data_IF_021031158373
#
_entry.id   IF_021031158373
#
_cell.length_a   1.000
_cell.length_b   1.000
_cell.length_c   1.000
_cell.angle_alpha   90.00
_cell.angle_beta   90.00
_cell.angle_gamma   90.00
#
_symmetry.space_group_name_H-M   'P 1'
#
loop_
_entity.id
_entity.type
_entity.pdbx_description
1 polymer ?
#
# COMPACT_ATOMS: atom_id res chain seq x y z
N UNK A 1 -24.05 47.45 41.00
CA UNK A 1 -24.22 46.71 40.28
C UNK A 1 -25.89 46.77 39.72
N UNK A 2 -25.97 47.13 38.25
CA UNK A 2 -27.45 47.33 37.58
C UNK A 2 -27.40 46.12 36.50
N UNK A 3 -28.51 45.58 36.72
CA UNK A 3 -28.83 44.43 35.59
C UNK A 3 -29.88 45.10 35.11
N UNK A 4 -29.80 45.37 34.28
CA UNK A 4 -30.76 45.54 32.62
C UNK A 4 -31.62 44.62 32.62
N UNK A 5 -32.25 44.58 32.66
CA UNK A 5 -33.45 43.72 32.17
C UNK A 5 -34.06 44.40 30.97
N UNK A 6 -33.70 43.77 29.68
CA UNK A 6 -34.37 44.26 28.10
C UNK A 6 -35.54 43.75 27.71
N UNK A 7 -37.02 44.04 28.09
CA UNK A 7 -37.88 43.92 27.74
C UNK A 7 -38.01 44.37 26.25
N UNK A 8 -38.29 43.05 25.44
CA UNK A 8 -38.43 43.65 23.93
C UNK A 8 -40.26 44.97 24.33
N UNK A 9 -40.21 45.99 23.50
CA UNK A 9 -41.17 46.52 23.47
C UNK A 9 -42.19 45.86 22.44
N UNK A 10 -43.28 46.35 23.66
CA UNK A 10 -45.24 46.41 22.92
C UNK A 10 -45.34 48.04 22.91
N UNK A 11 -45.55 48.68 21.83
CA UNK A 11 -45.98 49.93 22.00
C UNK A 11 -47.76 49.89 22.77
N UNK A 12 -48.22 50.44 23.41
CA UNK A 12 -49.69 50.68 24.04
C UNK A 12 -50.18 51.95 23.28
N UNK A 13 -51.10 52.15 22.62
CA UNK A 13 -51.83 52.98 21.97
C UNK A 13 -53.05 52.74 22.89
N UNK A 14 -53.48 53.86 23.85
CA UNK A 14 -54.74 53.97 24.25
C UNK A 14 -55.43 55.01 23.07
N UNK A 15 -56.57 54.21 22.74
CA UNK A 15 -57.71 54.87 21.60
C UNK A 15 -58.95 54.02 22.25
N UNK A 16 -60.10 54.44 22.88
CA UNK A 16 -61.04 53.55 23.18
C UNK A 16 -61.76 52.93 22.41
N UNK A 17 -62.18 51.79 22.52
CA UNK A 17 -62.62 50.51 22.01
C UNK A 17 -62.47 49.13 21.95
N UNK A 18 -63.33 48.88 21.84
CA UNK A 18 -62.95 47.22 22.53
C UNK A 18 -62.39 46.26 21.98
N UNK A 19 -60.94 46.34 22.43
CA UNK A 19 -59.72 45.36 22.16
C UNK A 19 -59.59 44.13 22.04
N UNK A 20 -59.94 43.49 20.72
CA UNK A 20 -59.95 42.01 20.40
C UNK A 20 -57.87 41.68 20.35
N UNK A 21 -56.98 41.46 21.45
CA UNK A 21 -56.14 40.80 21.23
C UNK A 21 -55.77 40.14 20.57
N UNK A 22 -55.34 40.18 19.20
CA UNK A 22 -54.56 39.35 18.04
C UNK A 22 -53.60 39.07 18.76
N UNK A 23 -53.35 37.45 19.21
CA UNK A 23 -51.80 37.00 19.02
C UNK A 23 -51.05 36.75 18.20
N UNK A 24 -50.79 37.44 17.22
CA UNK A 24 -49.75 36.94 16.33
C UNK A 24 -48.56 35.92 16.88
N UNK A 25 -48.68 34.66 16.92
CA UNK A 25 -47.77 34.14 17.15
C UNK A 25 -46.28 34.47 15.78
N UNK A 26 -45.59 34.69 16.22
CA UNK A 26 -44.47 34.86 15.31
C UNK A 26 -44.09 33.61 15.51
N UNK A 27 -44.05 33.18 14.64
CA UNK A 27 -42.96 31.82 14.29
C UNK A 27 -41.40 32.60 14.65
N UNK A 28 -40.92 32.20 15.32
CA UNK A 28 -39.25 32.36 15.44
C UNK A 28 -38.52 31.53 14.50
N UNK A 29 -38.30 31.87 13.03
CA UNK A 29 -37.33 31.46 12.58
C UNK A 29 -36.30 31.02 13.30
N UNK A 30 -35.98 30.83 14.59
CA UNK A 30 -34.64 30.33 14.82
C UNK A 30 -33.49 29.76 13.82
N UNK A 31 -32.60 30.26 13.29
CA UNK A 31 -31.62 29.47 12.31
C UNK A 31 -31.64 27.84 13.35
N UNK A 32 -31.68 26.81 12.66
CA UNK A 32 -31.76 25.69 13.13
C UNK A 32 -30.37 25.60 13.42
N UNK A 33 -30.07 25.37 14.42
CA UNK A 33 -28.12 25.30 14.78
C UNK A 33 -27.60 24.04 14.02
N UNK A 34 -26.65 24.40 12.87
CA UNK A 34 -26.02 23.56 12.00
C UNK A 34 -24.79 22.45 12.98
N UNK A 35 -25.07 21.22 13.01
CA UNK A 35 -24.12 20.43 13.54
C UNK A 35 -23.31 19.82 12.70
N UNK A 36 -22.49 20.53 12.51
CA UNK A 36 -21.43 20.03 11.31
C UNK A 36 -20.80 18.80 11.68
N UNK A 37 -20.32 17.92 10.64
CA UNK A 37 -19.14 16.99 10.85
C UNK A 37 -17.97 17.67 10.91
N UNK A 38 -17.90 17.21 12.50
CA UNK A 38 -16.33 17.93 12.76
C UNK A 38 -14.92 16.82 12.99
N UNK A 39 -15.67 15.31 12.90
CA UNK A 39 -14.65 14.17 12.78
C UNK A 39 -15.00 13.43 12.01
N UNK A 40 -13.48 12.61 10.92
CA UNK A 40 -13.17 11.62 10.85
C UNK A 40 -12.04 11.00 11.24
N UNK A 41 -13.00 9.52 11.23
CA UNK A 41 -11.86 8.61 12.31
C UNK A 41 -11.68 7.50 11.15
N UNK A 42 -10.55 6.52 11.29
CA UNK A 42 -10.50 5.33 11.01
C UNK A 42 -11.04 4.08 11.65
N UNK A 43 -11.60 2.77 10.86
CA UNK A 43 -12.43 2.01 11.78
C UNK A 43 -12.23 0.15 11.37
N UNK A 44 -12.51 -0.49 12.35
CA UNK A 44 -12.38 -2.07 11.86
C UNK A 44 -10.89 -2.31 11.80
N UNK A 45 -10.13 -2.11 12.11
CA UNK A 45 -8.42 -2.19 12.30
C UNK A 45 -8.10 -2.48 10.84
N UNK A 46 -8.86 -1.85 10.04
CA UNK A 46 -8.63 -1.10 8.23
C UNK A 46 -7.64 -0.86 7.89
N UNK A 47 -6.63 -0.36 9.12
CA UNK A 47 -5.26 0.51 8.79
C UNK A 47 -4.27 -0.81 8.84
N UNK A 48 -2.56 -0.16 7.95
CA UNK A 48 -1.52 -0.82 7.98
C UNK A 48 -1.58 -1.98 7.72
N UNK A 49 -2.52 -2.51 7.12
CA UNK A 49 -2.76 -4.15 6.33
C UNK A 49 -1.54 -4.19 5.38
N UNK A 50 -1.36 -5.48 5.14
CA UNK A 50 -0.35 -6.09 4.30
C UNK A 50 -0.72 -7.37 3.38
N UNK A 51 -0.35 -7.34 2.06
CA UNK A 51 -0.94 -8.05 1.00
C UNK A 51 0.06 -8.17 -0.29
N UNK A 52 -0.65 -9.23 -0.90
CA UNK A 52 0.85 -9.67 -1.57
C UNK A 52 0.40 -7.90 -2.97
N UNK A 53 1.72 -7.29 -3.67
CA UNK A 53 1.42 -6.61 -4.52
C UNK A 53 0.19 -6.92 -5.22
N UNK A 54 -0.24 -5.92 -5.93
CA UNK A 54 -1.55 -6.26 -7.07
C UNK A 54 -2.53 -7.06 -6.74
N UNK A 55 -2.91 -7.18 -5.50
CA UNK A 55 -4.16 -7.45 -4.70
C UNK A 55 -4.91 -7.21 -3.88
N UNK A 56 -6.32 -7.43 -4.01
CA UNK A 56 -6.83 -6.46 -2.36
C UNK A 56 -6.88 -6.31 -0.99
N UNK A 57 -6.39 -5.49 -0.69
CA UNK A 57 -6.41 -5.51 0.42
C UNK A 57 -7.75 -6.47 1.33
N UNK A 58 -7.04 -7.27 2.87
CA UNK A 58 -7.76 -8.32 3.34
C UNK A 58 -9.23 -7.51 3.70
N UNK A 59 -9.19 -6.66 4.68
CA UNK A 59 -10.49 -5.94 5.03
C UNK A 59 -10.69 -3.96 4.19
N UNK A 60 -11.85 -4.45 3.19
CA UNK A 60 -12.08 -3.18 2.99
C UNK A 60 -11.94 -1.72 3.74
N UNK A 61 -11.68 -0.79 3.50
CA UNK A 61 -10.77 0.57 4.40
C UNK A 61 -12.53 1.26 4.93
N UNK A 62 -12.05 1.59 6.26
CA UNK A 62 -13.50 1.93 6.76
C UNK A 62 -13.44 3.54 7.72
N UNK A 63 -13.97 4.44 7.55
CA UNK A 63 -14.10 5.74 8.42
C UNK A 63 -15.36 5.91 8.56
N UNK A 64 -15.69 6.15 10.16
CA UNK A 64 -16.47 6.90 10.96
C UNK A 64 -16.95 8.16 11.50
N UNK A 65 -17.73 8.77 11.25
CA UNK A 65 -17.77 10.22 11.09
C UNK A 65 -18.63 10.82 12.04
N UNK A 66 -18.38 11.76 12.70
CA UNK A 66 -18.96 12.59 14.12
C UNK A 66 -19.11 13.90 13.91
N UNK A 67 -20.64 14.45 14.33
CA UNK A 67 -21.27 15.47 14.56
C UNK A 67 -20.22 15.97 15.44
N UNK A 68 -20.33 17.60 15.77
CA UNK A 68 -19.93 18.74 16.80
C UNK A 68 -20.67 18.30 18.15
N UNK A 69 -21.34 17.94 18.15
CA UNK A 69 -22.48 17.79 19.12
C UNK A 69 -22.02 15.58 20.01
N UNK A 70 -21.29 15.20 18.91
CA UNK A 70 -20.55 13.75 19.18
C UNK A 70 -21.76 12.48 18.68
N UNK A 71 -22.95 13.41 17.54
CA UNK A 71 -23.84 12.02 17.04
C UNK A 71 -22.95 11.63 16.03
N UNK A 72 -23.40 10.55 15.56
CA UNK A 72 -22.66 9.72 14.17
C UNK A 72 -23.35 10.48 13.14
N UNK A 73 -22.51 10.92 12.17
CA UNK A 73 -23.07 11.67 10.83
C UNK A 73 -23.59 10.61 10.00
N UNK A 74 -24.41 10.52 9.98
CA UNK A 74 -25.27 9.56 8.53
C UNK A 74 -25.47 10.48 7.26
N UNK A 75 -25.49 9.24 6.20
CA UNK A 75 -25.82 10.09 5.27
C UNK A 75 -24.66 11.19 4.68
N UNK A 76 -23.47 11.24 5.34
CA UNK A 76 -22.68 11.95 4.45
C UNK A 76 -21.88 11.58 3.49
N UNK A 77 -21.29 12.05 2.67
CA UNK A 77 -20.42 11.09 1.36
C UNK A 77 -18.91 11.52 1.75
N UNK A 78 -18.53 10.65 1.30
CA UNK A 78 -17.01 10.20 2.02
C UNK A 78 -16.15 9.53 0.31
N UNK A 79 -15.33 10.36 0.00
CA UNK A 79 -14.68 9.88 -0.79
C UNK A 79 -13.15 9.15 -0.33
N UNK A 80 -12.98 8.22 -1.09
CA UNK A 80 -11.47 7.51 -1.00
C UNK A 80 -10.57 7.49 -2.52
N UNK A 81 -9.17 7.84 -2.03
CA UNK A 81 -8.43 8.41 -3.32
C UNK A 81 -7.54 7.84 -2.86
N UNK A 82 -6.77 7.49 -3.88
CA UNK A 82 -5.19 6.42 -3.81
C UNK A 82 -4.16 7.89 -4.32
N UNK A 83 -3.26 7.86 -3.24
CA UNK A 83 -2.52 9.09 -3.37
C UNK A 83 -1.07 8.74 -3.45
N UNK A 84 -0.72 7.31 -3.42
CA UNK A 84 0.48 6.34 -3.68
C UNK A 84 0.64 4.94 -3.54
N UNK A 85 1.68 4.51 -4.01
CA UNK A 85 2.27 3.01 -3.99
C UNK A 85 1.01 2.42 -5.38
N UNK A 86 0.13 3.34 -6.15
CA UNK A 86 -0.29 2.69 -7.22
C UNK A 86 -1.79 2.01 -6.85
N UNK A 87 -2.12 1.10 -7.90
CA UNK A 87 -3.35 0.57 -7.67
C UNK A 87 -4.39 1.32 -7.72
N UNK A 88 -5.62 0.28 -7.50
CA UNK A 88 -6.70 0.99 -7.66
C UNK A 88 -8.16 0.69 -6.50
N UNK A 89 -8.77 1.84 -6.27
CA UNK A 89 -10.23 1.46 -5.68
C UNK A 89 -11.61 1.33 -6.79
N UNK A 90 -12.07 0.11 -5.82
CA UNK A 90 -13.51 0.28 -6.32
C UNK A 90 -14.76 0.77 -4.98
N UNK A 91 -16.19 1.91 -5.77
CA UNK A 91 -16.52 2.17 -4.93
C UNK A 91 -15.82 3.08 -4.14
N UNK A 92 -14.90 3.73 -5.35
CA UNK A 92 -14.21 5.49 -4.38
C UNK A 92 -15.22 6.18 -3.77
N UNK A 93 -16.75 6.15 -3.78
CA UNK A 93 -17.19 7.26 -3.23
C UNK A 93 -19.01 6.34 -2.47
N UNK A 94 -18.38 6.40 -1.00
CA UNK A 94 -19.35 6.20 -0.10
C UNK A 94 -20.16 7.02 0.22
N UNK A 95 -21.16 6.55 1.14
CA UNK A 95 -22.35 7.24 2.21
C UNK A 95 -22.18 6.48 3.44
N UNK A 96 -22.07 7.07 4.57
CA UNK A 96 -22.15 6.75 5.83
C UNK A 96 -23.64 6.25 6.23
N UNK A 97 -23.18 4.60 6.40
CA UNK A 97 -24.68 4.39 7.27
C UNK A 97 -25.22 4.90 8.50
N UNK A 98 -26.50 3.95 8.98
CA UNK A 98 -26.81 4.11 10.38
C UNK A 98 -26.28 4.98 11.40
N UNK A 99 -24.55 3.80 11.31
CA UNK A 99 -24.01 3.98 12.28
C UNK A 99 -22.38 4.96 12.29
N UNK A 100 -22.70 5.69 11.17
CA UNK A 100 -21.91 6.49 10.85
C UNK A 100 -20.57 6.35 9.92
N UNK A 101 -20.97 5.13 9.30
CA UNK A 101 -19.76 4.68 8.78
C UNK A 101 -20.27 4.44 7.08
N UNK A 102 -18.56 4.72 6.51
CA UNK A 102 -18.88 4.84 5.09
C UNK A 102 -17.31 3.68 4.97
N UNK A 103 -17.73 2.86 3.85
CA UNK A 103 -16.84 1.68 3.61
C UNK A 103 -16.70 1.67 1.89
N UNK A 104 -15.53 2.00 1.70
CA UNK A 104 -14.52 0.86 0.25
C UNK A 104 -15.44 -0.12 -0.14
N UNK A 105 -15.36 -0.10 -1.28
CA UNK A 105 -16.14 -1.40 -1.57
C UNK A 105 -14.83 -2.53 -1.94
N UNK A 106 -13.85 -1.61 -2.70
CA UNK A 106 -12.74 -2.53 -2.72
C UNK A 106 -10.81 -1.74 -2.85
N UNK A 107 -10.41 -2.22 -2.58
CA UNK A 107 -8.72 -1.35 -2.11
C UNK A 107 -7.57 -1.83 -3.07
N UNK A 108 -7.51 -2.40 -4.27
CA UNK A 108 -6.28 -3.37 -4.71
C UNK A 108 -4.89 -2.61 -4.59
N UNK A 109 -4.02 -3.26 -3.96
CA UNK A 109 -2.37 -2.14 -4.15
C UNK A 109 -2.23 -1.96 -5.32
N UNK A 110 -0.90 -1.75 -5.63
CA UNK A 110 0.00 -1.09 -6.46
C UNK A 110 0.82 -2.84 -6.68
N UNK A 111 1.60 -2.88 -7.93
CA UNK A 111 2.12 -4.35 -8.42
C UNK A 111 3.58 -4.00 -7.87
N UNK A 112 4.05 -2.98 -7.74
CA UNK A 112 5.35 -2.39 -6.94
C UNK A 112 5.09 -3.20 -5.31
N UNK A 113 6.28 -4.11 -4.76
CA UNK A 113 6.09 -4.25 -3.05
C UNK A 113 6.66 -3.58 -2.26
N UNK A 114 6.15 -2.08 -1.78
CA UNK A 114 6.33 -1.52 -1.41
C UNK A 114 4.64 -0.36 -0.76
N UNK A 115 5.09 0.62 0.26
CA UNK A 115 3.89 1.27 0.97
C UNK A 115 3.03 2.01 -0.07
N UNK A 116 1.32 1.35 0.23
CA UNK A 116 0.64 2.24 -0.48
C UNK A 116 -0.73 3.48 0.74
N UNK A 117 -1.12 4.21 0.04
CA UNK A 117 -1.68 5.27 0.47
C UNK A 117 -2.98 5.32 -0.01
N UNK A 118 -3.67 5.47 0.76
CA UNK A 118 -5.63 5.47 0.39
C UNK A 118 -5.94 6.54 0.99
N UNK A 119 -6.78 7.60 0.92
CA UNK A 119 -6.94 8.94 1.71
C UNK A 119 -8.69 8.96 1.63
N UNK A 120 -9.21 8.81 2.81
CA UNK A 120 -10.37 8.91 2.50
C UNK A 120 -10.89 10.38 2.86
N UNK A 121 -12.06 11.52 2.43
CA UNK A 121 -11.97 12.77 2.35
C UNK A 121 -13.42 12.87 2.71
N UNK A 122 -14.19 14.03 4.26
CA UNK A 122 -15.19 13.86 3.79
C UNK A 122 -15.49 15.31 4.65
N UNK A 123 -16.28 16.65 4.44
CA UNK A 123 -16.48 17.60 4.47
C UNK A 123 -15.24 18.43 4.66
N UNK A 124 -14.32 18.26 3.92
CA UNK A 124 -13.01 18.93 4.31
C UNK A 124 -12.09 18.24 5.40
N UNK A 125 -12.78 17.41 5.94
CA UNK A 125 -11.49 16.39 6.82
C UNK A 125 -10.84 14.81 6.34
N UNK A 126 -9.86 14.90 6.21
CA UNK A 126 -9.28 13.40 5.90
C UNK A 126 -8.54 13.12 6.72
N UNK A 127 -8.72 11.53 6.12
CA UNK A 127 -7.77 10.39 7.51
C UNK A 127 -6.81 9.44 5.94
N UNK A 128 -5.80 9.37 6.42
CA UNK A 128 -4.74 8.30 5.24
C UNK A 128 -4.52 7.03 5.66
N UNK A 129 -5.58 5.76 4.98
CA UNK A 129 -4.99 4.42 5.36
C UNK A 129 -3.96 4.24 4.47
N UNK A 130 -2.88 3.35 5.60
CA UNK A 130 -1.38 3.02 4.70
C UNK A 130 -1.79 1.22 4.70
N UNK A 131 -1.35 0.66 3.62
CA UNK A 131 -0.96 -1.61 3.40
C UNK A 131 0.28 -0.63 2.67
N UNK A 132 0.71 -2.42 3.30
CA UNK A 132 2.14 -2.31 2.38
C UNK A 132 2.14 -4.02 1.38
N UNK A 133 2.60 -3.36 0.35
CA UNK A 133 2.47 -4.62 -1.11
C UNK A 133 3.90 -5.80 -0.47
N UNK A 134 3.64 -6.93 -0.45
CA UNK A 134 4.41 -7.65 -0.33
C UNK A 134 4.94 -8.49 -1.26
N UNK A 135 5.79 -9.09 -1.79
CA UNK A 135 6.68 -9.52 -2.86
C UNK A 135 4.95 -10.68 -3.17
N UNK A 136 4.68 -11.70 -4.22
CA UNK A 136 3.57 -12.55 -4.54
C UNK A 136 4.20 -13.67 -4.84
N UNK A 137 4.01 -14.83 -4.56
CA UNK A 137 4.78 -16.06 -5.24
C UNK A 137 5.75 -16.24 -6.51
N UNK A 138 7.30 -16.66 -6.10
CA UNK A 138 7.97 -16.70 -6.79
C UNK A 138 7.56 -17.07 -8.82
N UNK A 139 7.82 -16.33 -9.82
CA UNK A 139 7.20 -16.93 -10.63
C UNK A 139 8.39 -17.04 -11.76
N UNK A 140 9.92 -16.60 -11.93
CA UNK A 140 10.78 -16.84 -12.57
C UNK A 140 12.52 -16.15 -11.59
N UNK A 141 13.27 -16.63 -12.16
CA UNK A 141 14.88 -16.96 -12.03
C UNK A 141 15.20 -15.87 -13.07
N UNK A 142 16.07 -14.87 -12.54
CA UNK A 142 17.02 -13.90 -13.80
C UNK A 142 17.89 -13.86 -13.09
N UNK A 143 18.91 -14.01 -14.74
CA UNK A 143 20.69 -13.27 -14.37
C UNK A 143 20.24 -12.16 -13.97
N UNK A 144 21.40 -11.35 -13.38
CA UNK A 144 21.72 -10.25 -12.87
C UNK A 144 22.89 -9.67 -13.22
N UNK A 145 23.60 -10.48 -12.33
CA UNK A 145 25.29 -10.44 -12.65
C UNK A 145 26.25 -11.31 -13.08
N UNK A 146 27.26 -10.82 -13.76
CA UNK A 146 28.23 -12.20 -13.76
C UNK A 146 28.37 -13.23 -15.11
N UNK A 147 28.04 -12.17 -16.11
CA UNK A 147 27.71 -12.82 -17.54
C UNK A 147 28.50 -12.77 -18.47
N UNK A 148 29.08 -13.58 -18.76
CA UNK A 148 30.01 -13.57 -20.49
C UNK A 148 31.48 -12.87 -19.75
N UNK A 149 31.89 -13.69 -18.92
CA UNK A 149 33.06 -13.04 -18.29
C UNK A 149 34.37 -13.43 -19.07
N UNK A 150 35.56 -13.24 -18.89
CA UNK A 150 36.77 -13.97 -18.54
C UNK A 150 37.94 -13.66 -17.84
N UNK A 151 38.40 -14.69 -17.63
CA UNK A 151 39.57 -14.68 -16.40
C UNK A 151 40.31 -15.90 -17.04
N UNK A 152 41.55 -15.89 -15.97
CA UNK A 152 42.88 -16.53 -16.34
C UNK A 152 42.79 -17.79 -15.88
N UNK A 153 42.99 -19.19 -16.61
CA UNK A 153 42.45 -20.41 -16.25
C UNK A 153 43.01 -20.68 -14.56
N UNK A 154 41.98 -21.39 -13.59
CA UNK A 154 42.18 -22.01 -12.51
C UNK A 154 42.09 -20.65 -11.56
N UNK A 155 41.66 -19.48 -11.95
CA UNK A 155 41.70 -18.32 -11.51
C UNK A 155 39.92 -17.96 -10.95
N UNK A 156 39.37 -17.15 -10.25
CA UNK A 156 38.36 -16.68 -9.95
C UNK A 156 37.27 -16.20 -11.11
N UNK A 157 36.41 -15.46 -11.31
CA UNK A 157 35.40 -14.78 -12.08
C UNK A 157 35.63 -13.45 -11.38
N UNK A 158 35.52 -12.03 -12.06
CA UNK A 158 36.13 -10.93 -11.64
C UNK A 158 34.41 -10.44 -10.40
N UNK A 159 33.50 -10.71 -11.31
CA UNK A 159 32.22 -10.73 -10.62
C UNK A 159 31.44 -11.61 -10.94
N UNK A 160 31.08 -12.40 -9.05
CA UNK A 160 30.48 -13.63 -8.65
C UNK A 160 29.04 -13.45 -9.60
N UNK A 161 28.32 -14.37 -10.34
CA UNK A 161 27.20 -14.76 -11.01
C UNK A 161 26.37 -14.49 -9.37
N UNK A 162 25.00 -13.92 -10.61
CA UNK A 162 24.00 -13.47 -9.18
C UNK A 162 23.01 -13.53 -10.25
N UNK A 163 21.95 -14.34 -10.09
CA UNK A 163 20.43 -14.46 -10.01
C UNK A 163 19.48 -13.39 -9.08
N UNK A 164 18.45 -13.22 -9.60
CA UNK A 164 17.24 -12.82 -8.60
C UNK A 164 15.88 -13.81 -9.24
N UNK A 165 15.38 -13.63 -7.87
CA UNK A 165 13.95 -14.64 -7.98
C UNK A 165 13.07 -13.34 -7.54
N UNK A 166 12.30 -13.75 -8.84
CA UNK A 166 11.05 -12.93 -9.07
C UNK A 166 9.86 -13.19 -9.08
N UNK A 167 8.34 -12.40 -8.73
CA UNK A 167 6.80 -12.74 -8.73
C UNK A 167 6.86 -12.25 -10.30
N UNK A 168 5.64 -12.06 -10.00
CA UNK A 168 5.07 -12.32 -11.80
C UNK A 168 5.08 -10.31 -12.53
N UNK A 169 5.38 -9.44 -11.31
CA UNK A 169 5.49 -8.12 -11.35
C UNK A 169 7.51 -7.38 -11.43
N UNK A 170 7.86 -9.08 -11.52
CA UNK A 170 9.16 -8.44 -11.20
C UNK A 170 9.66 -7.70 -9.54
N UNK A 171 8.99 -7.68 -8.80
CA UNK A 171 9.33 -7.85 -7.14
C UNK A 171 10.11 -9.22 -6.92
N UNK A 172 10.72 -8.87 -5.62
CA UNK A 172 12.15 -9.86 -5.39
C UNK A 172 11.57 -10.66 -4.45
N UNK A 173 11.78 -11.89 -4.15
CA UNK A 173 10.85 -12.84 -3.63
C UNK A 173 12.26 -13.42 -2.78
N UNK A 174 12.14 -13.00 -1.26
CA UNK A 174 13.07 -13.61 -0.89
C UNK A 174 13.39 -15.40 -0.23
N UNK A 175 14.09 -16.07 0.62
CA UNK A 175 13.87 -17.40 0.71
C UNK A 175 13.65 -18.53 -0.17
N UNK A 176 14.27 -18.04 -1.20
CA UNK A 176 14.17 -19.37 -1.86
C UNK A 176 15.39 -19.65 -2.40
N UNK A 177 15.86 -21.23 -1.89
CA UNK A 177 17.20 -21.80 -2.78
C UNK A 177 17.28 -22.16 -3.72
N UNK A 178 18.86 -21.33 -4.35
CA UNK A 178 19.31 -21.44 -5.53
C UNK A 178 20.61 -22.46 -5.45
N UNK A 179 20.39 -23.56 -6.46
CA UNK A 179 21.98 -24.30 -6.13
C UNK A 179 22.46 -23.74 -7.73
N UNK A 180 24.01 -24.31 -7.32
CA UNK A 180 24.74 -23.49 -8.16
C UNK A 180 25.78 -24.81 -8.75
N UNK A 181 25.76 -25.02 -10.20
CA UNK A 181 26.51 -26.00 -10.31
C UNK A 181 27.47 -25.85 -11.82
N UNK A 182 28.75 -26.63 -11.76
CA UNK A 182 29.56 -26.12 -13.01
C UNK A 182 28.88 -27.27 -13.93
N UNK A 183 28.40 -26.88 -15.17
CA UNK A 183 28.04 -27.86 -16.25
C UNK A 183 29.52 -28.63 -17.02
N UNK A 184 30.33 -27.52 -17.33
CA UNK A 184 31.27 -27.48 -18.58
C UNK A 184 32.71 -26.66 -17.83
N UNK A 185 33.53 -26.93 -18.23
CA UNK A 185 35.30 -26.30 -18.24
C UNK A 185 35.93 -27.14 -16.78
N UNK A 186 35.16 -27.63 -15.77
CA UNK A 186 36.15 -28.24 -15.21
C UNK A 186 36.53 -27.00 -13.60
N UNK A 187 35.76 -26.22 -13.52
CA UNK A 187 35.64 -25.21 -12.43
C UNK A 187 35.20 -25.42 -11.41
N UNK A 188 35.66 -24.65 -10.52
CA UNK A 188 34.80 -25.01 -8.96
C UNK A 188 34.04 -24.37 -8.22
N UNK A 189 33.04 -24.18 -7.84
CA UNK A 189 31.82 -23.08 -7.31
C UNK A 189 32.63 -23.06 -5.82
N UNK A 190 32.88 -21.92 -5.13
CA UNK A 190 33.05 -21.65 -4.05
C UNK A 190 32.03 -21.66 -2.71
N UNK A 191 31.74 -22.29 -1.68
CA UNK A 191 31.28 -22.22 -0.69
C UNK A 191 30.51 -23.72 -0.51
N UNK A 192 29.32 -23.55 -0.12
CA UNK A 192 28.51 -24.74 -0.35
C UNK A 192 26.77 -25.02 -1.46
N UNK A 193 27.75 -24.62 -2.29
CA UNK A 193 27.03 -24.38 -3.41
C UNK A 193 25.66 -24.31 -3.71
N UNK A 194 25.10 -23.68 -2.61
CA UNK A 194 23.27 -23.30 -3.06
C UNK A 194 23.09 -21.96 -1.89
N UNK A 195 22.73 -21.10 -2.42
CA UNK A 195 22.50 -19.84 -1.56
C UNK A 195 20.78 -19.32 -1.64
N UNK A 196 20.27 -19.03 -0.30
CA UNK A 196 19.15 -18.26 -0.35
C UNK A 196 18.54 -17.22 -0.81
N UNK A 197 17.85 -16.83 -1.51
CA UNK A 197 17.57 -15.45 -1.52
C UNK A 197 17.25 -14.55 -0.94
N UNK A 198 18.05 -13.49 -0.95
CA UNK A 198 17.67 -12.38 0.38
C UNK A 198 15.84 -11.78 0.03
N UNK A 199 16.10 -10.84 0.92
CA UNK A 199 14.51 -10.16 0.98
C UNK A 199 14.14 -9.43 -0.83
N UNK A 200 15.08 -9.08 -1.35
CA UNK A 200 15.13 -8.32 -2.79
C UNK A 200 15.33 -9.06 -3.54
N UNK A 201 15.13 -10.65 -3.11
CA UNK A 201 15.28 -11.51 -4.47
C UNK A 201 16.85 -11.58 -4.76
N UNK A 202 17.40 -11.36 -4.38
CA UNK A 202 19.17 -11.28 -5.15
C UNK A 202 19.49 -13.10 -4.64
N UNK A 203 19.84 -14.11 -5.00
CA UNK A 203 21.09 -14.76 -4.43
C UNK A 203 22.45 -14.74 -5.71
N UNK A 204 23.60 -14.88 -4.66
CA UNK A 204 24.81 -14.44 -5.38
C UNK A 204 25.84 -15.77 -4.51
N UNK A 205 26.43 -16.62 -5.69
CA UNK A 205 27.26 -17.37 -5.61
C UNK A 205 28.69 -16.87 -4.66
N UNK A 206 29.06 -17.80 -4.05
CA UNK A 206 30.13 -17.20 -3.75
C UNK A 206 31.37 -16.92 -3.90
N UNK A 207 31.88 -17.23 -4.90
CA UNK A 207 32.85 -17.10 -6.34
C UNK A 207 32.66 -18.83 -7.36
N UNK A 208 33.44 -18.45 -8.16
CA UNK A 208 33.42 -19.44 -9.75
C UNK A 208 34.94 -19.14 -9.76
N UNK A 209 35.60 -20.17 -9.46
CA UNK A 209 36.64 -20.48 -10.08
C UNK A 209 37.09 -20.89 -11.63
N UNK A 210 37.63 -20.51 -12.37
CA UNK A 210 37.20 -21.62 -13.81
C UNK A 210 38.29 -22.75 -13.81
N UNK A 211 38.27 -23.48 -14.59
CA UNK A 211 39.09 -24.65 -14.80
C UNK A 211 40.20 -24.45 -15.20
N UNK A 212 41.44 -25.35 -15.00
CA UNK A 212 42.89 -25.30 -16.16
C UNK A 212 43.09 -25.53 -17.02
N UNK A 213 41.36 -25.75 -17.80
CA UNK A 213 42.15 -25.60 -19.39
C UNK A 213 41.49 -24.13 -20.45
N UNK A 214 42.46 -23.81 -21.21
CA UNK A 214 41.55 -22.35 -22.01
C UNK A 214 40.34 -23.16 -22.45
N UNK A 215 39.20 -22.17 -22.53
CA UNK A 215 38.39 -22.15 -23.12
C UNK A 215 37.04 -22.22 -22.49
N UNK A 216 35.55 -22.19 -22.98
CA UNK A 216 34.48 -22.08 -22.28
C UNK A 216 33.90 -22.60 -21.04
N UNK A 217 33.96 -21.95 -20.32
CA UNK A 217 33.36 -22.52 -18.55
C UNK A 217 31.89 -22.46 -18.54
N UNK A 218 30.71 -23.36 -18.17
CA UNK A 218 29.45 -23.03 -18.15
C UNK A 218 29.42 -23.26 -16.43
N UNK A 219 28.58 -22.30 -15.98
CA UNK A 219 27.65 -22.43 -14.61
C UNK A 219 26.70 -22.35 -14.43
N UNK A 220 25.57 -23.03 -13.88
CA UNK A 220 24.39 -23.03 -13.61
C UNK A 220 23.21 -22.73 -12.51
N UNK A 221 22.45 -21.59 -12.64
CA UNK A 221 21.78 -21.34 -11.27
C UNK A 221 20.44 -22.36 -11.30
N UNK A 222 20.16 -23.21 -10.18
CA UNK A 222 18.75 -23.71 -10.49
C UNK A 222 18.01 -23.54 -9.11
N UNK A 223 16.81 -22.93 -9.46
CA UNK A 223 15.79 -23.23 -8.02
C UNK A 223 14.76 -23.99 -8.32
N UNK A 224 14.37 -24.55 -7.78
CA UNK A 224 13.25 -25.75 -7.85
C UNK A 224 11.76 -24.82 -8.57
N UNK A 225 11.26 -25.73 -9.77
CA UNK A 225 9.73 -25.18 -10.52
C UNK A 225 10.26 -23.84 -11.67
N UNK A 226 11.30 -23.56 -11.54
CA UNK A 226 11.59 -22.73 -12.74
C UNK A 226 12.67 -22.99 -13.32
N UNK A 227 12.69 -23.06 -14.98
CA UNK A 227 14.19 -22.77 -15.71
C UNK A 227 15.35 -22.59 -15.22
N UNK A 228 16.44 -23.22 -15.25
CA UNK A 228 17.75 -22.73 -14.59
C UNK A 228 18.56 -21.89 -15.94
N UNK A 229 19.14 -20.83 -15.35
CA UNK A 229 19.71 -20.12 -15.73
C UNK A 229 21.73 -19.95 -15.71
N UNK A 230 22.04 -19.95 -16.78
CA UNK A 230 23.09 -20.44 -17.48
C UNK A 230 24.17 -18.94 -17.19
N UNK A 231 25.21 -19.08 -16.94
CA UNK A 231 26.41 -18.06 -17.08
C UNK A 231 27.52 -18.88 -18.00
N UNK A 232 28.19 -18.04 -18.30
CA UNK A 232 28.98 -17.97 -19.26
C UNK A 232 30.71 -17.54 -18.80
N UNK A 233 31.56 -17.99 -18.85
CA UNK A 233 32.81 -17.65 -19.10
C UNK A 233 34.01 -18.10 -19.55
N UNK A 234 34.91 -17.43 -20.21
CA UNK A 234 35.82 -17.77 -20.93
C UNK A 234 37.34 -18.01 -20.25
N UNK A 235 38.17 -18.48 -20.08
CA UNK A 235 39.27 -19.02 -19.49
C UNK A 235 40.35 -19.00 -20.10
N UNK A 236 41.11 -18.12 -20.03
CA UNK A 236 42.53 -17.45 -20.99
C UNK A 236 43.72 -18.08 -20.25
N UNK A 237 44.57 -18.19 -21.33
CA UNK A 237 45.59 -18.70 -20.46
C UNK A 237 46.80 -17.94 -19.77
#
# INVERSE_FOLDING_TARGET
MKTILQLAGARLILGGGLLAAVVVAGCSDDPVAVDPVTTVQKTGSTDNQQTAAGTVVPRSPQVILFRASGAKAIGETVTFTVEGGGGTVDGAVAVTDTRGIATVREWTLGQIAAANFLKATANGLEVTFTATGIAGPATAVVATLGQEQTALVSTEVAIPPAVRVVDQFGNGVGGQTVLWQVLSGNGLVLGSGSTDSESDGLAQVLGWQLGPTPGQNVLEAAASGFPAVQFTATAIP
#
